data_IF_965235126227
#
_entry.id   IF_965235126227
#
_cell.length_a   1.000
_cell.length_b   1.000
_cell.length_c   1.000
_cell.angle_alpha   90.00
_cell.angle_beta   90.00
_cell.angle_gamma   90.00
#
_symmetry.space_group_name_H-M   'P 1'
#
loop_
_entity.id
_entity.type
_entity.pdbx_description
1 polymer ?
#
# COMPACT_ATOMS: atom_id res chain seq x y z
N UNK A 1 -2.36 12.63 13.98
CA UNK A 1 -3.58 12.11 13.67
C UNK A 1 -4.08 10.98 14.38
N UNK A 2 -4.86 10.52 15.26
CA UNK A 2 -4.96 9.57 16.14
C UNK A 2 -5.95 8.71 15.38
N UNK A 3 -5.35 7.35 14.71
CA UNK A 3 -6.51 6.63 13.62
C UNK A 3 -7.57 5.79 14.57
N UNK A 4 -7.69 5.27 15.57
CA UNK A 4 -8.21 4.64 16.64
C UNK A 4 -9.41 5.10 16.20
N UNK A 5 -9.82 6.24 16.58
CA UNK A 5 -11.68 6.38 16.93
C UNK A 5 -12.38 7.26 15.70
N UNK A 6 -11.95 7.12 14.53
CA UNK A 6 -12.88 7.99 13.26
C UNK A 6 -12.80 7.17 12.32
N UNK A 7 -14.15 5.95 12.35
CA UNK A 7 -14.89 5.56 11.42
C UNK A 7 -15.06 6.40 9.45
N UNK A 8 -14.82 7.97 9.82
CA UNK A 8 -14.38 8.44 9.04
C UNK A 8 -14.42 7.83 7.29
N UNK A 9 -15.08 8.15 6.20
CA UNK A 9 -14.73 7.75 5.14
C UNK A 9 -13.50 8.08 4.30
N UNK A 10 -12.34 7.46 4.60
CA UNK A 10 -10.90 7.71 3.51
C UNK A 10 -11.45 7.72 2.25
N UNK A 11 -10.83 8.21 1.61
CA UNK A 11 -10.70 7.74 -0.40
C UNK A 11 -10.51 6.42 -0.47
N UNK A 12 -10.40 5.72 -1.18
CA UNK A 12 -10.15 4.20 -1.09
C UNK A 12 -8.83 4.09 -1.19
N UNK A 13 -8.06 5.04 -1.81
CA UNK A 13 -6.36 4.62 -1.96
C UNK A 13 -5.83 4.28 -0.13
N UNK A 14 -6.32 5.80 0.41
CA UNK A 14 -6.09 6.08 1.74
C UNK A 14 -6.53 4.36 2.70
N UNK A 15 -8.16 4.27 2.63
CA UNK A 15 -8.79 2.74 3.01
C UNK A 15 -7.81 1.62 2.68
N UNK A 16 -7.34 1.89 1.61
CA UNK A 16 -6.10 0.65 1.24
C UNK A 16 -5.08 0.40 2.36
N UNK A 17 -4.32 1.79 2.60
CA UNK A 17 -3.25 1.54 3.60
C UNK A 17 -4.03 1.84 4.96
N UNK A 18 -5.05 1.79 4.99
CA UNK A 18 -5.35 2.07 6.62
C UNK A 18 -5.49 0.04 6.57
N UNK A 19 -6.87 -0.64 5.68
CA UNK A 19 -6.48 -2.14 5.61
C UNK A 19 -5.06 -2.63 5.97
N UNK A 20 -4.24 -2.16 5.58
CA UNK A 20 -2.93 -3.08 5.38
C UNK A 20 -2.10 -3.13 6.70
N UNK A 21 -2.36 -1.91 7.46
CA UNK A 21 -1.89 -1.31 8.66
C UNK A 21 -3.01 -1.91 9.60
N UNK A 22 -4.23 -2.32 9.52
CA UNK A 22 -4.76 -3.19 10.31
C UNK A 22 -4.43 -4.70 10.56
N UNK A 23 -4.06 -5.27 9.24
CA UNK A 23 -3.12 -6.62 9.17
C UNK A 23 -2.30 -6.68 9.52
N UNK A 24 -1.32 -5.68 9.62
CA UNK A 24 -0.27 -5.63 10.56
C UNK A 24 -0.23 -5.98 11.82
N UNK A 25 -1.22 -4.90 12.54
CA UNK A 25 -1.74 -4.91 13.69
C UNK A 25 -2.39 -6.33 14.10
N UNK A 26 -2.82 -7.15 13.33
CA UNK A 26 -3.47 -8.24 13.20
C UNK A 26 -1.87 -9.89 13.37
N UNK A 27 -0.65 -9.45 13.17
CA UNK A 27 0.17 -10.29 12.89
C UNK A 27 1.26 -10.70 11.49
N UNK A 28 0.23 -10.11 10.68
CA UNK A 28 0.23 -10.19 8.92
C UNK A 28 1.57 -9.50 8.72
N UNK A 29 2.82 -9.47 8.84
CA UNK A 29 3.61 -8.38 8.61
C UNK A 29 3.92 -8.43 7.00
N UNK A 30 4.03 -9.71 6.75
CA UNK A 30 4.60 -9.66 5.02
C UNK A 30 3.37 -9.27 4.27
N UNK A 31 2.78 -9.07 4.85
CA UNK A 31 1.88 -8.42 3.64
C UNK A 31 2.49 -6.67 3.17
N UNK A 32 2.94 -6.55 2.17
CA UNK A 32 3.95 -5.45 1.40
C UNK A 32 2.90 -4.82 0.60
N UNK A 33 3.24 -3.82 0.51
CA UNK A 33 2.72 -2.38 -0.95
C UNK A 33 4.24 -2.14 -1.24
N UNK A 34 3.48 -1.80 -2.62
CA UNK A 34 4.13 -1.43 -4.16
C UNK A 34 4.08 -0.80 -4.83
N UNK A 35 3.12 1.13 -4.09
CA UNK A 35 2.72 2.23 -4.64
C UNK A 35 3.71 2.35 -5.84
N UNK A 36 2.84 2.65 -6.67
CA UNK A 36 4.04 3.51 -7.89
C UNK A 36 2.57 4.34 -8.94
N UNK A 37 2.80 5.40 -9.27
CA UNK A 37 1.98 6.44 -10.54
C UNK A 37 2.23 4.97 -11.76
N UNK A 38 1.36 4.82 -12.51
CA UNK A 38 1.12 4.52 -13.75
C UNK A 38 2.04 5.30 -14.87
N UNK A 39 2.31 4.72 -15.98
CA UNK A 39 3.03 5.42 -17.15
C UNK A 39 2.48 6.92 -17.59
N UNK A 40 1.16 7.41 -17.57
CA UNK A 40 0.34 7.98 -17.78
C UNK A 40 0.26 9.33 -16.95
N UNK A 41 0.86 8.84 -15.74
CA UNK A 41 0.85 10.07 -14.67
C UNK A 41 -0.69 9.86 -13.87
N UNK A 42 -1.43 9.65 -14.71
CA UNK A 42 -2.89 9.50 -14.68
C UNK A 42 -3.46 8.68 -12.76
N UNK A 43 -2.57 7.74 -12.91
CA UNK A 43 -3.09 6.62 -11.98
C UNK A 43 -2.45 6.15 -10.78
N UNK A 44 -2.64 6.30 -9.88
CA UNK A 44 -1.89 5.47 -9.11
C UNK A 44 -2.39 4.21 -8.73
N UNK A 45 -1.31 3.35 -8.56
CA UNK A 45 -1.36 1.68 -8.73
C UNK A 45 -0.39 1.21 -7.13
N UNK A 46 -1.06 -0.13 -6.56
CA UNK A 46 -0.63 0.01 -5.27
C UNK A 46 -0.70 -1.78 -5.30
N UNK A 47 0.13 -2.69 -6.04
CA UNK A 47 0.22 -4.15 -5.66
C UNK A 47 0.59 -4.25 -4.10
N UNK A 48 -0.12 -5.30 -3.78
CA UNK A 48 -0.03 -6.13 -2.71
C UNK A 48 1.03 -7.13 -2.80
N UNK A 49 2.17 -7.57 -1.43
CA UNK A 49 3.09 -8.51 -2.12
C UNK A 49 2.65 -9.06 -0.69
N UNK A 50 3.23 -10.55 -1.49
CA UNK A 50 2.96 -11.83 0.31
C UNK A 50 4.66 -12.28 0.28
N UNK A 51 5.33 -11.33 1.57
CA UNK A 51 6.94 -12.18 1.81
C UNK A 51 7.97 -12.53 0.54
N UNK A 52 7.40 -11.29 -0.41
CA UNK A 52 8.40 -10.91 -1.23
C UNK A 52 8.20 -11.52 -2.40
N UNK A 53 7.30 -12.36 -2.79
CA UNK A 53 6.89 -12.58 -3.89
C UNK A 53 6.55 -11.27 -5.09
N UNK A 54 7.12 -11.27 -6.09
CA UNK A 54 7.05 -10.32 -7.10
C UNK A 54 5.28 -10.37 -7.70
N UNK A 55 4.76 -8.79 -7.68
CA UNK A 55 3.56 -8.50 -7.61
C UNK A 55 3.54 -8.67 -9.05
N UNK A 56 4.20 -8.44 -9.87
CA UNK A 56 3.90 -8.34 -11.25
C UNK A 56 3.83 -10.14 -12.09
N UNK A 57 4.59 -11.09 -11.09
CA UNK A 57 4.42 -12.60 -11.85
C UNK A 57 3.28 -13.01 -11.15
N UNK A 58 2.72 -12.55 -9.88
CA UNK A 58 1.33 -12.76 -9.76
C UNK A 58 0.46 -11.56 -10.43
N UNK A 59 0.11 -12.68 -11.37
CA UNK A 59 -1.32 -12.16 -12.19
C UNK A 59 -2.63 -11.89 -11.78
N UNK A 60 -2.68 -11.72 -10.38
CA UNK A 60 -4.15 -12.11 -9.41
C UNK A 60 -4.58 -10.46 -9.58
N UNK A 61 -5.68 -10.07 -10.00
CA UNK A 61 -6.01 -8.85 -9.87
C UNK A 61 -6.58 -8.86 -8.83
N UNK A 62 -6.58 -9.49 -7.96
CA UNK A 62 -7.48 -9.82 -6.30
C UNK A 62 -6.36 -8.92 -6.16
N UNK A 63 -4.83 -8.81 -5.56
CA UNK A 63 -4.01 -8.12 -4.87
C UNK A 63 -3.33 -6.73 -5.68
N UNK A 64 -3.74 -6.06 -6.25
CA UNK A 64 -3.65 -4.71 -7.01
C UNK A 64 -4.80 -4.24 -7.28
N UNK A 65 -4.19 -2.32 -7.02
CA UNK A 65 -5.10 -1.50 -6.75
C UNK A 65 -4.61 -0.63 -7.81
N UNK A 66 -5.49 -0.01 -8.78
CA UNK A 66 -5.05 1.03 -9.23
C UNK A 66 -6.69 2.17 -8.66
N UNK A 67 -5.90 3.60 -8.84
CA UNK A 67 -6.96 4.44 -8.30
C UNK A 67 -7.86 4.95 -9.26
N UNK A 68 -7.89 4.37 -10.29
CA UNK A 68 -9.03 4.46 -11.69
C UNK A 68 -10.29 3.79 -11.85
N UNK A 69 -9.78 3.08 -10.84
CA UNK A 69 -10.78 1.51 -9.85
C UNK A 69 -11.75 2.24 -9.32
N UNK A 70 -11.35 3.41 -8.63
CA UNK A 70 -12.73 3.90 -7.75
C UNK A 70 -12.38 2.84 -6.23
N UNK A 71 -13.33 2.39 -6.38
CA UNK A 71 -13.73 1.57 -4.75
C UNK A 71 -13.41 0.02 -4.67
N UNK A 72 -13.18 -0.40 -5.84
CA UNK A 72 -13.11 -2.03 -6.31
C UNK A 72 -11.42 -1.84 -5.26
N UNK A 73 -11.12 -2.06 -4.21
CA UNK A 73 -10.41 -2.50 -3.55
C UNK A 73 -9.63 -4.02 -3.64
N UNK A 74 -8.40 -4.55 -3.37
CA UNK A 74 -8.13 -6.25 -3.15
C UNK A 74 -8.84 -6.63 -2.57
N UNK A 75 -9.70 -7.59 -3.15
CA UNK A 75 -10.53 -8.51 -2.12
C UNK A 75 -11.78 -8.13 -1.84
N UNK A 76 -12.28 -7.18 -2.64
CA UNK A 76 -13.60 -6.20 -2.90
C UNK A 76 -13.89 -5.73 -4.06
N UNK A 77 -15.43 -6.31 -4.55
CA UNK A 77 -15.73 -5.97 -6.15
C UNK A 77 -16.89 -5.20 -5.93
N UNK A 78 -16.91 -4.26 -4.88
CA UNK A 78 -17.75 -2.95 -4.53
C UNK A 78 -17.21 -1.30 -5.61
N UNK A 79 -18.42 -0.58 -5.77
CA UNK A 79 -17.88 0.67 -5.93
C UNK A 79 -18.43 1.40 -5.65
N UNK A 80 -18.74 0.88 -3.62
CA UNK A 80 -19.24 2.33 -2.99
C UNK A 80 -18.15 1.88 -1.85
N UNK A 81 -18.00 3.12 -0.89
CA UNK A 81 -17.43 3.13 -0.14
C UNK A 81 -17.53 2.29 0.89
N UNK A 82 -16.37 1.74 1.45
CA UNK A 82 -16.45 1.01 2.49
C UNK A 82 -15.30 1.38 4.08
N UNK A 83 -15.18 0.98 4.91
CA UNK A 83 -14.37 1.16 6.06
C UNK A 83 -13.28 0.38 6.09
N UNK A 84 -11.94 0.90 6.66
CA UNK A 84 -10.40 0.48 6.34
C UNK A 84 -10.74 -0.93 7.21
N UNK A 85 -11.50 -1.25 8.29
CA UNK A 85 -11.38 -2.68 8.74
C UNK A 85 -12.45 -3.82 7.88
N UNK A 86 -13.34 -3.25 7.31
CA UNK A 86 -14.46 -4.14 6.05
C UNK A 86 -13.04 -4.28 4.96
N UNK A 87 -12.09 -3.59 4.15
CA UNK A 87 -11.34 -3.99 3.74
C UNK A 87 -10.24 -4.80 4.31
N UNK A 88 -9.81 -4.81 5.43
CA UNK A 88 -9.08 -5.52 5.52
C UNK A 88 -9.34 -6.96 5.86
N UNK A 89 -10.63 -7.30 6.58
CA UNK A 89 -10.94 -8.49 6.37
C UNK A 89 -11.37 -9.02 4.77
N UNK A 90 -11.73 -8.19 3.89
CA UNK A 90 -12.00 -8.88 2.32
C UNK A 90 -10.79 -8.98 2.10
N UNK A 91 -9.71 -8.41 2.04
CA UNK A 91 -8.20 -8.51 1.97
C UNK A 91 -7.88 -10.32 2.12
N UNK A 92 -7.87 -10.32 3.67
CA UNK A 92 -7.28 -11.33 4.34
C UNK A 92 -8.34 -12.52 3.74
N UNK A 93 -9.79 -12.60 3.77
CA UNK A 93 -10.40 -13.54 3.09
C UNK A 93 -10.28 -13.55 1.58
N UNK A 94 -9.55 -12.89 0.85
CA UNK A 94 -9.28 -13.25 -0.47
C UNK A 94 -8.04 -14.03 -0.59
N UNK A 95 -7.36 -13.93 0.47
CA UNK A 95 -6.15 -14.82 0.47
C UNK A 95 -5.98 -16.15 0.53
N UNK A 96 -5.60 -16.89 -0.52
CA UNK A 96 -5.15 -18.71 -0.38
C UNK A 96 -4.43 -19.30 0.81
N UNK A 97 -4.71 -19.93 1.91
CA UNK A 97 -3.99 -20.67 3.32
C UNK A 97 -2.51 -20.75 2.85
N UNK A 98 -1.89 -20.60 1.81
CA UNK A 98 -0.32 -20.64 1.64
C UNK A 98 -0.44 -18.76 1.39
N UNK A 99 -1.04 -18.14 1.23
CA UNK A 99 -0.86 -16.65 1.45
C UNK A 99 -0.64 -16.39 2.77
N UNK A 100 -2.10 -16.74 3.64
CA UNK A 100 -2.43 -16.54 4.96
C UNK A 100 -1.04 -17.13 5.72
N UNK A 101 -0.47 -18.12 5.11
CA UNK A 101 0.82 -18.60 6.31
C UNK A 101 2.21 -18.16 6.05
N UNK A 102 2.35 -17.59 4.79
CA UNK A 102 3.83 -16.70 4.48
C UNK A 102 3.28 -15.24 5.29
N UNK A 103 2.00 -14.68 4.59
CA UNK A 103 1.80 -13.15 5.54
C UNK A 103 2.16 -13.07 7.03
N UNK A 104 1.67 -13.83 7.85
CA UNK A 104 1.78 -13.84 9.29
C UNK A 104 3.55 -14.00 9.78
N UNK A 105 4.30 -14.39 8.89
CA UNK A 105 6.19 -14.33 9.45
C UNK A 105 6.50 -13.27 10.06
N UNK A 106 6.95 -12.99 10.80
CA UNK A 106 7.37 -11.40 11.58
C UNK A 106 8.31 -10.64 10.69
N UNK A 107 7.65 -9.27 10.51
CA UNK A 107 8.97 -8.17 9.52
C UNK A 107 8.27 -6.97 10.65
N UNK A 108 8.76 -6.63 12.08
CA UNK A 108 8.72 -5.58 12.40
C UNK A 108 9.38 -4.43 12.21
N UNK A 109 10.51 -4.16 11.27
CA UNK A 109 10.90 -3.15 10.71
C UNK A 109 10.35 -2.84 9.22
N UNK A 110 9.71 -3.42 9.04
CA UNK A 110 8.43 -3.12 7.95
C UNK A 110 7.22 -2.62 8.59
N UNK A 111 6.68 -3.20 9.60
CA UNK A 111 5.50 -2.92 10.29
C UNK A 111 5.50 -1.47 10.94
N UNK A 112 7.34 -0.87 11.51
CA UNK A 112 7.72 0.23 12.43
C UNK A 112 7.58 1.31 11.05
N UNK A 113 7.97 1.01 9.75
CA UNK A 113 8.09 1.54 9.05
C UNK A 113 6.89 2.17 7.93
N UNK A 114 6.26 0.97 7.99
CA UNK A 114 4.65 1.48 7.47
C UNK A 114 3.71 2.27 8.69
N UNK A 115 4.11 1.65 9.66
CA UNK A 115 3.33 2.75 10.70
C UNK A 115 3.52 4.34 10.79
N UNK A 116 4.47 4.46 10.64
CA UNK A 116 5.48 5.83 10.50
C UNK A 116 5.56 6.37 9.25
N UNK A 117 5.26 6.09 8.63
CA UNK A 117 4.69 6.39 6.96
C UNK A 117 3.07 6.81 7.00
N UNK A 118 2.26 5.49 7.36
CA UNK A 118 1.30 6.88 7.48
C UNK A 118 0.72 7.62 8.28
N UNK A 119 1.60 8.22 9.54
CA UNK A 119 1.80 8.81 10.82
C UNK A 119 2.43 10.41 9.86
N UNK A 120 3.25 10.18 8.86
CA UNK A 120 3.94 11.03 8.08
C UNK A 120 3.05 11.35 7.46
N UNK A 121 1.81 10.98 6.49
CA UNK A 121 1.21 11.31 5.49
C UNK A 121 0.38 12.53 5.97
N UNK A 122 -0.01 13.68 5.27
CA UNK A 122 -1.28 14.10 5.46
C UNK A 122 -2.95 13.14 5.27
N UNK A 123 -4.25 13.79 5.40
CA UNK A 123 -4.90 13.43 5.25
C UNK A 123 -5.49 12.83 3.82
N UNK A 124 -4.68 13.90 2.84
CA UNK A 124 -4.86 13.43 1.45
C UNK A 124 -3.70 12.96 0.53
N UNK A 125 -2.73 12.74 1.61
CA UNK A 125 -1.51 12.33 1.16
C UNK A 125 -1.51 10.78 1.04
N UNK A 126 -0.59 10.48 -0.38
CA UNK A 126 -0.50 8.91 -0.45
C UNK A 126 0.59 8.80 -1.20
N UNK A 127 1.77 7.61 -0.63
CA UNK A 127 2.76 7.38 -1.28
C UNK A 127 2.88 6.53 -2.61
N UNK A 128 4.45 7.34 -3.24
CA UNK A 128 4.83 6.24 -4.00
C UNK A 128 5.92 6.08 -3.99
N UNK A 129 6.54 4.93 -4.70
CA UNK A 129 8.07 4.58 -5.22
C UNK A 129 8.69 4.58 -6.51
N UNK A 130 7.60 4.57 -7.38
CA UNK A 130 8.18 4.81 -8.73
C UNK A 130 7.04 5.32 -9.70
N UNK A 131 7.46 6.49 -10.74
CA UNK A 131 6.91 6.92 -11.59
C UNK A 131 7.42 6.86 -12.72
N UNK A 132 6.48 6.66 -14.12
CA UNK A 132 7.68 6.84 -15.50
C UNK A 132 7.78 8.47 -15.98
N UNK A 133 8.07 8.87 -14.57
CA UNK A 133 8.63 10.60 -15.00
C UNK A 133 9.91 10.36 -15.72
N UNK A 134 10.64 11.77 -16.38
CA UNK A 134 12.01 11.66 -16.89
C UNK A 134 12.62 12.39 -15.84
N UNK A 135 13.08 11.41 -15.52
CA UNK A 135 14.18 11.09 -14.55
C UNK A 135 14.53 9.79 -13.54
N UNK A 136 15.22 9.71 -12.94
CA UNK A 136 15.24 8.86 -11.61
C UNK A 136 14.16 8.88 -10.87
N UNK A 137 13.34 7.92 -10.49
CA UNK A 137 12.59 7.13 -9.47
C UNK A 137 12.68 7.49 -8.45
N UNK A 138 11.68 8.06 -7.48
CA UNK A 138 11.94 7.94 -5.79
C UNK A 138 12.72 7.02 -5.36
N UNK A 139 12.50 5.46 -5.71
CA UNK A 139 13.00 4.40 -5.22
C UNK A 139 15.00 4.30 -5.88
N UNK A 140 15.14 4.94 -6.97
CA UNK A 140 16.45 5.39 -7.51
C UNK A 140 17.34 6.02 -6.83
N UNK A 141 16.62 6.73 -6.30
CA UNK A 141 16.98 8.42 -5.90
C UNK A 141 17.31 8.20 -4.15
N UNK A 142 16.93 7.20 -4.12
CA UNK A 142 16.73 6.61 -2.19
C UNK A 142 15.76 6.95 -1.23
N UNK A 143 14.71 7.10 -1.93
CA UNK A 143 13.94 8.27 -0.99
C UNK A 143 12.21 7.58 -1.58
N UNK A 144 11.68 8.04 -0.86
CA UNK A 144 9.97 8.11 -1.39
C UNK A 144 9.44 9.51 -1.80
N UNK A 145 8.31 8.94 -2.88
CA UNK A 145 7.63 10.61 -3.51
C UNK A 145 6.39 10.19 -2.40
N UNK A 146 5.79 11.54 -2.35
CA UNK A 146 4.39 11.41 -1.93
C UNK A 146 2.96 12.68 -2.69
N UNK A 147 2.50 12.24 -3.15
CA UNK A 147 1.05 13.06 -3.94
C UNK A 147 0.09 13.53 -3.06
N UNK A 148 -0.16 14.29 -2.92
CA UNK A 148 -1.85 15.27 -2.50
C UNK A 148 -2.73 15.22 -3.79
N UNK A 149 -3.66 15.79 -3.50
CA UNK A 149 -4.97 16.24 -4.48
C UNK A 149 -4.29 17.36 -5.75
N UNK A 150 -3.29 17.80 -5.29
CA UNK A 150 -2.86 19.04 -6.13
C UNK A 150 -1.53 19.25 -6.75
N UNK A 151 -0.90 18.22 -5.79
CA UNK A 151 0.88 18.11 -6.14
C UNK A 151 1.72 16.80 -5.78
N UNK A 152 2.60 16.94 -6.09
CA UNK A 152 3.23 15.46 -5.90
C UNK A 152 4.56 16.28 -5.57
N UNK A 153 5.41 15.51 -4.80
CA UNK A 153 6.97 15.95 -4.19
C UNK A 153 7.85 14.57 -3.96
N UNK A 154 8.33 14.63 -3.85
CA UNK A 154 10.00 13.90 -3.63
C UNK A 154 9.99 14.26 -2.05
N UNK A 155 9.56 13.47 -1.26
CA UNK A 155 10.00 13.66 0.33
C UNK A 155 11.32 12.62 0.75
N UNK A 156 12.53 13.64 0.88
CA UNK A 156 13.64 13.21 1.05
C UNK A 156 14.00 13.05 2.87
N UNK A 157 12.80 13.40 3.29
CA UNK A 157 13.13 13.08 4.86
C UNK A 157 12.37 12.23 5.27
N UNK A 158 11.74 11.16 4.38
CA UNK A 158 11.47 9.59 4.80
C UNK A 158 12.17 8.63 4.20
N UNK A 159 12.53 7.69 4.81
CA UNK A 159 13.70 7.11 3.94
C UNK A 159 12.94 5.62 3.16
N UNK A 160 13.62 5.11 2.54
CA UNK A 160 12.82 3.54 1.90
C UNK A 160 12.32 2.70 2.74
N UNK A 161 11.07 1.82 2.61
CA UNK A 161 10.73 0.46 3.22
C UNK A 161 12.26 -0.46 3.44
N UNK A 162 12.29 -0.52 4.69
CA UNK A 162 13.58 -1.51 5.26
C UNK A 162 13.72 -3.29 4.56
N UNK A 163 14.80 -3.85 4.78
CA UNK A 163 14.94 -5.11 4.70
C UNK A 163 14.67 -5.34 3.29
N UNK A 164 14.45 -6.99 3.27
CA UNK A 164 14.46 -7.16 1.63
C UNK A 164 12.61 -6.72 1.28
N UNK A 165 12.22 -5.99 2.14
CA UNK A 165 11.01 -5.69 1.54
C UNK A 165 10.55 -5.20 -0.02
N UNK A 166 12.08 -5.18 -0.44
CA UNK A 166 12.71 -4.87 -2.14
C UNK A 166 12.96 -5.30 -2.75
N UNK A 167 13.52 -6.64 -2.38
CA UNK A 167 14.26 -7.52 -2.46
C UNK A 167 12.89 -8.94 -3.64
N UNK A 168 13.11 -8.62 -4.45
CA UNK A 168 12.24 -9.75 -5.13
C UNK A 168 12.82 -10.95 -5.37
N UNK A 169 12.49 -12.67 -4.98
CA UNK A 169 12.65 -13.67 -5.71
C UNK A 169 11.99 -14.24 -6.29
#
# INVERSE_FOLDING_TARGET
MNWEDDDGVLGPARTLLAAVRTLHVRGAHRIQIFPHMAASGMYWRCPIVIDGVDPFSVTSKELNYSSGGGWELPGCSTSQPISYLKAANRLWTALTEEQRKRAVVPDPDYVRWYAGLLAYLCDDEIPYLFGDDYGPSPLDSGYMGVMGQTYSHLRNDYGLPPGNSLAWH
#
